data_IF_420547467480
#
_entry.id   IF_420547467480
#
_cell.length_a   1.000
_cell.length_b   1.000
_cell.length_c   1.000
_cell.angle_alpha   90.00
_cell.angle_beta   90.00
_cell.angle_gamma   90.00
#
_symmetry.space_group_name_H-M   'P 1'
#
loop_
_entity.id
_entity.type
_entity.pdbx_description
1 polymer ?
#
# COMPACT_ATOMS: atom_id res chain seq x y z
N UNK A 1 17.12 -15.49 5.29
CA UNK A 1 15.90 -16.35 5.01
C UNK A 1 15.36 -15.39 3.62
N UNK A 2 15.02 -15.97 2.53
CA UNK A 2 14.72 -15.08 1.54
C UNK A 2 13.22 -14.37 2.03
N UNK A 3 13.15 -13.20 1.64
CA UNK A 3 11.64 -12.37 1.35
C UNK A 3 10.14 -13.49 1.71
N UNK A 4 9.87 -13.38 2.21
CA UNK A 4 8.19 -14.16 2.17
C UNK A 4 7.46 -13.51 1.42
N UNK A 5 7.63 -12.23 1.45
CA UNK A 5 6.57 -11.46 0.39
C UNK A 5 7.20 -10.41 -0.68
N UNK A 6 6.77 -9.62 -1.39
CA UNK A 6 7.25 -8.82 -2.11
C UNK A 6 6.31 -7.77 -3.02
N UNK A 7 6.49 -6.88 -3.29
CA UNK A 7 5.30 -5.50 -4.18
C UNK A 7 6.33 -5.51 -5.03
N UNK A 8 5.55 -5.22 -6.28
CA UNK A 8 6.10 -4.64 -7.34
C UNK A 8 4.76 -3.70 -7.93
N UNK A 9 5.69 -2.92 -8.61
CA UNK A 9 4.72 -1.52 -9.61
C UNK A 9 4.49 -2.18 -10.84
N UNK A 10 3.49 -1.63 -11.26
CA UNK A 10 2.88 -1.49 -12.39
C UNK A 10 1.79 -0.55 -13.11
N UNK A 11 1.45 -0.29 -14.55
CA UNK A 11 0.87 0.70 -14.75
C UNK A 11 -0.05 1.57 -14.25
N UNK A 12 -0.97 0.23 -13.45
CA UNK A 12 -2.35 0.45 -12.56
C UNK A 12 -2.33 0.89 -11.38
N UNK A 13 -1.25 -0.14 -10.61
CA UNK A 13 -1.01 0.02 -9.51
C UNK A 13 0.42 -0.75 -8.85
N UNK A 14 0.06 -1.65 -8.28
CA UNK A 14 0.43 -2.71 -7.38
C UNK A 14 0.29 -3.95 -7.40
N UNK A 15 1.19 -4.97 -7.73
CA UNK A 15 0.86 -6.18 -7.29
C UNK A 15 1.55 -6.84 -6.07
N UNK A 16 0.96 -7.73 -5.33
CA UNK A 16 1.64 -8.04 -3.84
C UNK A 16 1.35 -9.40 -3.80
N UNK A 17 2.44 -10.11 -3.34
CA UNK A 17 2.78 -11.71 -3.49
C UNK A 17 3.48 -12.09 -2.34
N UNK A 18 2.88 -13.27 -1.82
CA UNK A 18 3.94 -14.10 -0.70
C UNK A 18 2.53 -13.84 0.72
N UNK A 19 2.95 -14.14 1.85
CA UNK A 19 2.65 -14.06 3.37
C UNK A 19 2.76 -12.56 3.95
N UNK A 20 1.56 -11.48 3.94
CA UNK A 20 1.00 -10.16 4.66
C UNK A 20 0.65 -10.55 6.54
N UNK A 21 1.98 -10.90 7.17
CA UNK A 21 1.70 -10.66 8.60
C UNK A 21 2.16 -9.72 9.79
N UNK A 22 2.04 -10.03 10.25
CA UNK A 22 2.64 -8.96 11.64
C UNK A 22 3.75 -8.31 11.43
N UNK A 23 4.51 -9.33 10.71
CA UNK A 23 6.28 -9.49 10.42
C UNK A 23 6.69 -8.00 9.66
N UNK A 24 5.55 -8.82 8.90
CA UNK A 24 5.67 -7.32 7.44
C UNK A 24 4.44 -6.22 7.23
N UNK A 25 3.52 -6.13 8.25
CA UNK A 25 2.68 -5.58 7.84
C UNK A 25 2.82 -3.83 7.96
N UNK A 26 3.88 -3.54 9.02
CA UNK A 26 4.74 -2.04 8.28
C UNK A 26 4.86 -1.53 7.29
N UNK A 27 5.81 -2.66 6.88
CA UNK A 27 6.90 -2.76 5.48
C UNK A 27 5.85 -2.59 4.50
N UNK A 28 4.39 -3.59 4.30
CA UNK A 28 4.10 -3.67 3.33
C UNK A 28 3.21 -2.06 3.11
N UNK A 29 2.17 -1.67 4.59
CA UNK A 29 1.92 0.03 4.62
C UNK A 29 2.76 1.17 4.04
N UNK A 30 3.88 1.02 4.48
CA UNK A 30 4.84 2.04 4.35
C UNK A 30 5.29 1.74 2.62
N UNK A 31 5.31 0.75 1.86
CA UNK A 31 5.41 0.51 0.57
C UNK A 31 3.98 1.07 -0.48
N UNK A 32 3.21 0.36 0.27
CA UNK A 32 1.98 0.70 -0.60
C UNK A 32 1.23 1.60 -0.73
N UNK A 33 1.49 2.20 0.77
CA UNK A 33 1.49 4.10 0.43
C UNK A 33 2.15 5.04 0.05
N UNK A 34 3.16 4.43 -0.12
CA UNK A 34 4.44 5.54 -0.98
C UNK A 34 3.61 4.97 -2.56
N UNK A 35 2.90 4.17 -2.66
CA UNK A 35 2.83 3.70 -4.01
C UNK A 35 1.47 4.27 -3.93
N UNK A 36 0.57 4.33 -3.51
CA UNK A 36 -0.91 5.45 -3.84
C UNK A 36 -0.29 7.02 -3.99
N UNK A 37 0.40 6.93 -2.73
CA UNK A 37 0.61 8.91 -3.04
C UNK A 37 1.48 8.86 -4.08
N UNK A 38 2.36 8.21 -4.92
CA UNK A 38 3.11 8.37 -6.01
C UNK A 38 2.49 8.32 -7.13
N UNK A 39 1.33 8.10 -7.56
CA UNK A 39 0.37 7.55 -8.32
C UNK A 39 -0.50 8.92 -9.09
N UNK A 40 -0.39 8.92 -9.97
CA UNK A 40 -0.83 9.83 -10.95
C UNK A 40 -2.65 9.31 -11.44
N UNK A 41 -2.87 7.84 -11.61
CA UNK A 41 -3.92 7.35 -11.83
C UNK A 41 -5.12 7.83 -10.94
N UNK A 42 -6.11 7.60 -11.43
CA UNK A 42 -7.30 7.93 -10.67
C UNK A 42 -7.82 7.07 -9.63
N UNK A 43 -8.02 5.49 -10.36
CA UNK A 43 -7.93 4.40 -9.73
C UNK A 43 -7.07 3.67 -9.54
N UNK A 44 -6.35 3.67 -8.51
CA UNK A 44 -5.24 2.80 -7.91
C UNK A 44 -5.81 1.06 -8.09
N UNK A 45 -4.96 0.34 -8.92
CA UNK A 45 -5.53 -1.81 -8.32
C UNK A 45 -4.22 -1.84 -7.85
N UNK A 46 -4.62 -2.38 -6.81
CA UNK A 46 -3.61 -3.38 -5.51
C UNK A 46 -4.11 -4.85 -6.11
N UNK A 47 -3.10 -5.52 -6.93
CA UNK A 47 -3.59 -6.39 -6.50
C UNK A 47 -3.09 -7.74 -5.72
N UNK A 48 -3.75 -9.03 -5.04
CA UNK A 48 -3.75 -9.01 -3.95
C UNK A 48 -3.65 -11.18 -4.37
N UNK A 49 -4.14 -10.86 -5.42
CA UNK A 49 -4.32 -12.18 -6.52
C UNK A 49 -3.20 -13.60 -5.83
N UNK A 50 -1.91 -13.09 -5.75
CA UNK A 50 -1.15 -13.91 -5.49
C UNK A 50 -0.68 -13.86 -3.84
N UNK A 51 -1.42 -13.34 -3.11
CA UNK A 51 -1.70 -13.36 -1.62
C UNK A 51 -2.10 -14.49 -1.00
N UNK A 52 -0.85 -15.19 -0.27
CA UNK A 52 -0.97 -16.54 0.37
C UNK A 52 -1.45 -16.48 1.44
N UNK A 53 -1.29 -15.72 2.09
CA UNK A 53 -1.69 -14.95 3.47
C UNK A 53 -1.95 -13.80 3.84
N UNK A 54 -3.19 -13.59 5.19
CA UNK A 54 -2.65 -12.14 5.57
C UNK A 54 -3.47 -12.38 6.94
N UNK A 55 -3.05 -11.82 7.92
CA UNK A 55 -3.66 -11.90 9.03
C UNK A 55 -4.74 -10.72 9.50
N UNK A 56 -4.92 -9.83 10.55
CA UNK A 56 -5.51 -8.95 11.11
C UNK A 56 -4.68 -7.80 11.48
N UNK A 57 -3.18 -8.18 11.23
CA UNK A 57 -2.24 -6.59 10.90
C UNK A 57 -2.03 -6.63 9.53
N UNK A 58 -2.17 -7.14 8.67
CA UNK A 58 -1.76 -7.29 7.18
C UNK A 58 -2.98 -6.36 6.69
N UNK A 59 -4.22 -6.86 7.62
CA UNK A 59 -5.28 -6.05 7.18
C UNK A 59 -5.36 -4.71 7.42
N UNK A 60 -5.51 -4.65 8.24
CA UNK A 60 -5.40 -2.87 8.99
C UNK A 60 -4.06 -2.32 8.60
N UNK A 61 -2.65 -2.90 8.11
CA UNK A 61 -2.41 -1.74 7.37
C UNK A 61 -2.97 -1.80 5.94
N UNK A 62 -3.63 -2.87 4.76
CA UNK A 62 -4.18 -2.84 3.62
C UNK A 62 -5.26 -1.17 3.93
N UNK A 63 -5.96 -1.77 5.01
CA UNK A 63 -7.01 -0.52 5.37
C UNK A 63 -6.52 0.81 5.24
N UNK A 64 -5.44 1.48 5.99
CA UNK A 64 -4.77 2.18 5.78
C UNK A 64 -4.16 3.12 4.37
N UNK A 65 -3.43 1.96 4.01
CA UNK A 65 -3.32 2.08 2.10
C UNK A 65 -4.71 2.69 1.54
N UNK A 66 -5.77 2.35 1.66
CA UNK A 66 -6.89 2.87 1.16
C UNK A 66 -7.63 3.84 1.69
N UNK A 67 -7.29 4.13 2.98
CA UNK A 67 -7.51 5.46 3.35
C UNK A 67 -7.14 6.80 2.82
N UNK A 68 -7.57 7.75 2.82
CA UNK A 68 -7.57 9.02 2.26
C UNK A 68 -6.39 9.55 2.91
N UNK A 69 -4.97 9.48 2.21
CA UNK A 69 -4.12 10.78 2.53
C UNK A 69 -4.88 11.69 2.49
N UNK A 70 -4.84 12.45 3.13
CA UNK A 70 -5.47 13.84 3.21
C UNK A 70 -4.13 14.72 2.91
N UNK A 71 -4.07 14.77 1.68
CA UNK A 71 -2.52 15.67 1.71
C UNK A 71 -2.77 16.89 2.53
N UNK A 72 -1.59 17.32 2.77
CA UNK A 72 -0.49 18.45 3.22
C UNK A 72 -0.72 19.61 2.10
N UNK A 73 -2.47 19.84 1.47
CA UNK A 73 -3.11 20.48 0.90
C UNK A 73 -3.67 21.93 1.85
N UNK A 74 -3.43 22.58 2.22
CA UNK A 74 -2.80 24.26 2.75
C UNK A 74 -2.31 25.10 2.67
N UNK A 75 -0.96 24.88 2.08
CA UNK A 75 0.12 25.96 1.63
C UNK A 75 -0.26 26.87 0.88
N UNK A 76 -1.77 27.40 0.78
CA UNK A 76 -2.31 28.54 -0.13
C UNK A 76 -3.30 29.14 0.27
N UNK A 77 -3.18 29.61 1.64
CA UNK A 77 -4.41 30.91 1.81
C UNK A 77 -4.09 31.47 3.55
N UNK A 78 -3.07 32.51 3.02
CA UNK A 78 -2.68 33.49 4.18
C UNK A 78 -2.44 34.86 3.47
N UNK A 79 -3.62 35.72 3.13
CA UNK A 79 -3.13 36.66 2.36
C UNK A 79 -4.42 37.77 2.56
#
# INVERSE_FOLDING_TARGET
MPPTWDLDRTAEGVVVRGEIDLGVADAFEVKASAAVMGSAVANFLVDLSDVTFMDSAGLRALIRVLEPHDGQGSAARQA
#
